data_IF_193024697901
#
_entry.id   IF_193024697901
#
_cell.length_a   1.000
_cell.length_b   1.000
_cell.length_c   1.000
_cell.angle_alpha   90.00
_cell.angle_beta   90.00
_cell.angle_gamma   90.00
#
_symmetry.space_group_name_H-M   'P 1'
#
loop_
_entity.id
_entity.type
_entity.pdbx_description
1 polymer ?
#
# COMPACT_ATOMS: atom_id res chain seq x y z
N UNK A 1 -3.75 -7.61 37.05
CA UNK A 1 -4.31 -8.52 35.47
C UNK A 1 -4.76 -7.27 34.98
N UNK A 2 -5.51 -6.14 35.10
CA UNK A 2 -6.06 -5.47 34.00
C UNK A 2 -5.06 -4.50 33.55
N UNK A 3 -3.64 -4.28 33.76
CA UNK A 3 -2.99 -3.62 33.39
C UNK A 3 -2.26 -4.21 32.69
N UNK A 4 -2.44 -5.77 32.28
CA UNK A 4 -1.56 -6.38 31.71
C UNK A 4 -1.98 -6.90 30.51
N UNK A 5 -3.46 -6.90 30.38
CA UNK A 5 -4.65 -6.78 29.25
C UNK A 5 -4.65 -5.73 28.74
N UNK A 6 -4.46 -4.45 29.18
CA UNK A 6 -4.31 -3.08 28.73
C UNK A 6 -3.29 -3.34 27.41
N UNK A 7 -1.61 -3.40 28.28
CA UNK A 7 -0.84 -3.40 27.74
C UNK A 7 -0.62 -4.47 26.71
N UNK A 8 -1.32 -5.43 27.00
CA UNK A 8 -1.44 -6.61 25.50
C UNK A 8 -1.99 -5.97 24.40
N UNK A 9 -3.11 -5.47 24.51
CA UNK A 9 -4.26 -4.68 23.27
C UNK A 9 -3.53 -3.68 22.93
N UNK A 10 -3.10 -2.59 23.42
CA UNK A 10 -1.94 -1.61 22.70
C UNK A 10 -1.07 -2.26 22.05
N UNK A 11 0.02 -3.19 22.46
CA UNK A 11 0.96 -4.17 21.76
C UNK A 11 0.68 -4.92 20.76
N UNK A 12 -0.81 -5.39 20.69
CA UNK A 12 -0.86 -6.19 19.34
C UNK A 12 -1.63 -5.17 18.47
N UNK A 13 -2.25 -4.00 18.92
CA UNK A 13 -2.81 -3.04 17.97
C UNK A 13 -1.73 -2.66 16.85
N UNK A 14 -0.40 -1.96 17.65
CA UNK A 14 0.64 -2.01 17.07
C UNK A 14 1.46 -3.10 16.26
N UNK A 15 1.67 -4.06 16.43
CA UNK A 15 1.81 -5.05 15.67
C UNK A 15 0.97 -5.22 14.47
N UNK A 16 -0.30 -5.09 13.94
CA UNK A 16 -1.17 -4.46 13.25
C UNK A 16 -1.01 -3.52 12.41
N UNK A 17 -0.92 -2.70 12.73
CA UNK A 17 -0.03 -1.45 12.47
C UNK A 17 1.51 -1.71 11.69
N UNK A 18 2.26 -2.12 12.02
CA UNK A 18 3.71 -2.24 11.85
C UNK A 18 3.42 -3.44 10.43
N UNK A 19 2.60 -4.29 10.73
CA UNK A 19 2.59 -4.97 9.40
C UNK A 19 1.25 -4.46 8.09
N UNK A 20 0.92 -3.87 8.76
CA UNK A 20 0.03 -2.46 7.66
C UNK A 20 1.16 -1.81 6.40
N UNK A 21 1.93 -1.04 7.64
CA UNK A 21 3.07 0.07 7.21
C UNK A 21 3.69 -1.21 6.18
N UNK A 22 4.42 -2.40 6.36
CA UNK A 22 5.26 -3.12 6.10
C UNK A 22 5.09 -3.44 4.95
N UNK A 23 3.46 -3.79 4.05
CA UNK A 23 2.98 -4.26 3.40
C UNK A 23 3.03 -2.85 2.19
N UNK A 24 2.75 -1.42 2.72
CA UNK A 24 2.75 -0.36 1.76
C UNK A 24 4.17 0.08 1.67
N UNK A 25 5.42 -0.14 2.72
CA UNK A 25 6.70 0.11 2.17
C UNK A 25 7.09 -1.12 0.84
N UNK A 26 6.91 -2.45 0.86
CA UNK A 26 7.15 -3.36 -0.16
C UNK A 26 6.85 -3.17 -1.38
N UNK A 27 4.89 -3.32 -1.28
CA UNK A 27 4.36 -2.34 -2.44
C UNK A 27 4.85 -1.45 -3.08
N UNK A 28 5.70 0.01 -2.27
CA UNK A 28 6.38 1.37 -2.96
C UNK A 28 7.06 0.78 -3.40
N UNK A 29 8.88 -0.19 -3.17
CA UNK A 29 9.45 -0.93 -3.50
C UNK A 29 9.88 -1.39 -5.06
N UNK A 30 8.64 -2.82 -4.63
CA UNK A 30 8.14 -3.59 -5.61
C UNK A 30 7.27 -2.82 -7.15
N UNK A 31 6.93 -2.05 -6.75
CA UNK A 31 5.53 -1.31 -8.05
C UNK A 31 5.88 -0.10 -7.89
N UNK A 32 5.13 0.90 -7.34
CA UNK A 32 5.51 2.41 -7.64
C UNK A 32 6.81 2.78 -7.77
N UNK A 33 7.43 1.88 -7.37
CA UNK A 33 9.12 2.55 -7.48
C UNK A 33 9.72 2.31 -8.70
N UNK A 34 9.43 0.92 -9.22
CA UNK A 34 9.89 0.92 -10.49
C UNK A 34 8.95 1.22 -11.19
N UNK A 35 7.42 1.49 -11.04
CA UNK A 35 6.87 2.15 -12.13
C UNK A 35 7.14 3.67 -12.48
N UNK A 36 7.86 4.33 -11.68
CA UNK A 36 8.13 5.73 -11.63
C UNK A 36 9.54 5.89 -11.80
N UNK A 37 10.52 4.57 -12.10
CA UNK A 37 11.68 4.47 -12.58
C UNK A 37 11.41 4.39 -14.16
N UNK A 38 10.60 3.36 -14.70
CA UNK A 38 10.26 3.34 -15.96
C UNK A 38 9.66 4.37 -16.70
N UNK A 39 8.16 5.53 -16.44
CA UNK A 39 8.23 6.58 -15.95
C UNK A 39 9.46 7.92 -16.63
N UNK A 40 10.39 7.68 -16.09
CA UNK A 40 11.56 8.78 -15.39
C UNK A 40 12.57 8.12 -16.61
N UNK A 41 12.35 6.89 -17.45
CA UNK A 41 13.91 6.10 -18.05
C UNK A 41 14.15 6.73 -19.54
N UNK A 42 14.96 7.03 -19.72
CA UNK A 42 15.43 7.95 -21.09
C UNK A 42 15.75 6.77 -21.86
N UNK A 43 15.43 5.78 -21.91
CA UNK A 43 16.20 4.69 -23.07
C UNK A 43 14.58 3.76 -22.79
N UNK A 44 14.61 3.00 -24.09
CA UNK A 44 13.19 2.09 -24.41
C UNK A 44 14.13 0.84 -23.28
N UNK A 45 15.37 0.08 -23.30
CA UNK A 45 15.68 -0.58 -22.53
C UNK A 45 15.41 -0.36 -21.35
N UNK A 46 15.73 0.94 -20.69
CA UNK A 46 15.51 1.18 -19.17
C UNK A 46 14.42 0.90 -18.58
N UNK A 47 13.38 1.99 -19.70
CA UNK A 47 12.02 1.49 -19.26
C UNK A 47 11.26 0.15 -18.98
N UNK A 48 11.51 -0.68 -20.53
CA UNK A 48 11.78 -2.09 -20.77
C UNK A 48 12.02 -2.64 -19.36
N UNK A 49 13.34 -2.83 -18.37
CA UNK A 49 13.73 -3.33 -17.68
C UNK A 49 13.11 -3.36 -16.62
N UNK A 50 12.50 -1.97 -16.20
CA UNK A 50 11.53 -1.19 -14.83
C UNK A 50 10.25 -1.78 -15.00
N UNK A 51 9.67 -1.59 -16.10
CA UNK A 51 8.38 -2.02 -16.12
C UNK A 51 8.41 -4.00 -15.90
N UNK A 52 9.12 -4.43 -16.44
CA UNK A 52 9.50 -5.93 -16.08
C UNK A 52 9.71 -6.79 -15.16
N UNK A 53 10.32 -5.19 -14.14
CA UNK A 53 10.23 -6.15 -12.41
C UNK A 53 8.80 -6.01 -11.99
N UNK A 54 8.33 -4.69 -12.48
CA UNK A 54 6.93 -4.80 -11.92
C UNK A 54 6.25 -6.04 -12.40
N UNK A 55 6.29 -6.34 -13.85
CA UNK A 55 5.33 -7.49 -14.20
C UNK A 55 5.50 -8.39 -13.17
N UNK A 56 6.63 -8.98 -13.50
CA UNK A 56 7.51 -10.19 -12.71
C UNK A 56 6.97 -10.43 -11.30
N UNK A 57 7.01 -8.89 -10.39
CA UNK A 57 6.78 -8.87 -9.00
C UNK A 57 4.81 -9.21 -9.14
N UNK A 58 4.31 -8.50 -9.91
CA UNK A 58 2.60 -8.78 -9.91
C UNK A 58 2.22 -10.14 -10.43
N UNK A 59 2.88 -10.54 -11.34
CA UNK A 59 2.71 -12.13 -12.10
C UNK A 59 3.19 -13.51 -10.48
N UNK A 60 4.34 -13.02 -9.79
CA UNK A 60 4.42 -13.58 -8.66
C UNK A 60 3.43 -13.56 -7.51
N UNK A 61 3.16 -12.46 -7.19
CA UNK A 61 2.04 -12.62 -6.31
C UNK A 61 0.75 -12.62 -6.48
N UNK A 62 0.47 -13.01 -7.91
CA UNK A 62 -1.03 -13.06 -8.22
C UNK A 62 -1.94 -11.88 -7.76
N UNK A 63 -1.05 -10.76 -8.15
CA UNK A 63 -2.11 -9.62 -8.57
C UNK A 63 -2.24 -8.97 -10.31
N UNK A 64 -2.75 -9.66 -11.06
CA UNK A 64 -3.10 -9.72 -11.84
C UNK A 64 -4.70 -9.44 -12.86
N UNK A 65 -5.11 -10.04 -12.07
CA UNK A 65 -6.96 -9.87 -11.83
C UNK A 65 -7.81 -9.30 -10.18
N UNK A 66 -9.09 -9.18 -11.28
CA UNK A 66 -9.96 -8.80 -9.55
C UNK A 66 -9.94 -7.65 -9.80
N UNK A 67 -10.65 -6.78 -8.78
CA UNK A 67 -10.58 -5.48 -8.05
C UNK A 67 -10.26 -5.34 -6.64
N UNK A 68 -9.75 -4.22 -6.69
CA UNK A 68 -9.08 -3.62 -4.92
C UNK A 68 -10.68 -3.18 -4.13
N UNK A 69 -11.76 -3.28 -4.77
CA UNK A 69 -12.94 -2.58 -4.14
C UNK A 69 -13.86 -3.97 -3.00
N UNK A 70 -13.87 -3.86 -1.91
CA UNK A 70 -14.73 -4.67 -0.99
C UNK A 70 -16.14 -4.53 -1.19
N UNK A 71 -17.02 -3.16 -1.66
CA UNK A 71 -18.56 -3.54 -1.60
C UNK A 71 -18.92 -3.13 -2.98
N UNK A 72 -18.10 -2.33 -3.77
CA UNK A 72 -18.90 -1.98 -5.67
C UNK A 72 -17.37 -2.01 -6.34
N UNK A 73 -17.75 -2.72 -7.41
CA UNK A 73 -16.46 -2.89 -8.62
C UNK A 73 -16.78 -1.67 -8.83
N UNK A 74 -15.10 -0.97 -9.00
CA UNK A 74 -15.58 0.57 -10.15
C UNK A 74 -14.00 0.75 -10.64
N UNK A 75 -14.31 0.94 -12.02
CA UNK A 75 -13.48 0.94 -13.25
C UNK A 75 -11.94 1.67 -12.38
N UNK A 76 -11.77 2.23 -11.83
CA UNK A 76 -10.25 2.82 -10.82
C UNK A 76 -9.88 1.79 -10.06
N UNK A 77 -10.42 0.69 -9.93
CA UNK A 77 -9.96 -0.71 -9.05
C UNK A 77 -9.61 -1.79 -9.87
N UNK A 78 -9.77 -1.58 -10.95
CA UNK A 78 -9.60 -3.09 -11.65
C UNK A 78 -8.24 -3.47 -12.39
N UNK A 79 -7.79 -3.98 -11.58
CA UNK A 79 -6.84 -4.93 -11.54
C UNK A 79 -6.31 -5.20 -12.41
N UNK A 80 -7.06 -6.10 -13.71
CA UNK A 80 -6.96 -6.73 -14.83
C UNK A 80 -6.99 -5.49 -15.51
N UNK A 81 -7.55 -4.79 -15.84
CA UNK A 81 -8.05 -3.68 -17.05
C UNK A 81 -6.09 -3.00 -16.37
N UNK A 82 -6.05 -2.86 -15.41
CA UNK A 82 -4.40 -2.08 -15.46
C UNK A 82 -3.45 -2.75 -15.49
N UNK A 83 -3.42 -4.07 -15.52
CA UNK A 83 -2.26 -5.01 -15.59
C UNK A 83 -2.12 -5.10 -16.95
N UNK A 84 -3.38 -5.39 -18.10
CA UNK A 84 -3.70 -5.32 -19.17
C UNK A 84 -2.45 -4.21 -20.02
N UNK A 85 -2.79 -2.98 -19.19
CA UNK A 85 -2.35 -2.08 -19.75
C UNK A 85 -0.96 -1.89 -19.54
N UNK A 86 -0.09 -2.31 -18.47
CA UNK A 86 1.19 -2.48 -18.26
C UNK A 86 1.63 -3.24 -19.33
N UNK A 87 0.90 -4.89 -19.89
CA UNK A 87 1.82 -5.47 -20.46
C UNK A 87 1.49 -4.90 -21.94
N UNK A 88 0.45 -4.35 -22.47
CA UNK A 88 0.72 -3.61 -23.33
C UNK A 88 1.45 -2.62 -24.25
N UNK A 89 1.74 -1.80 -22.73
CA UNK A 89 3.36 -0.91 -22.88
C UNK A 89 3.95 -1.36 -22.87
N UNK A 90 4.46 -2.40 -22.28
CA UNK A 90 5.76 -3.51 -22.59
C UNK A 90 6.11 -4.38 -23.81
N UNK A 91 5.28 -4.80 -24.29
CA UNK A 91 5.10 -4.94 -25.76
C UNK A 91 5.45 -4.04 -26.71
N UNK A 92 5.18 -2.85 -26.61
CA UNK A 92 4.96 -2.01 -27.12
C UNK A 92 6.75 -1.29 -27.26
N UNK A 93 7.53 -1.57 -25.99
CA UNK A 93 8.58 -1.19 -25.91
C UNK A 93 9.34 -2.00 -26.71
N UNK A 94 9.21 -3.47 -26.40
CA UNK A 94 10.02 -4.31 -26.69
C UNK A 94 9.67 -4.97 -28.44
N UNK A 95 9.14 -4.69 -28.73
CA UNK A 95 8.17 -4.75 -30.67
C UNK A 95 8.94 -2.85 -31.40
N UNK A 96 9.42 -2.37 -30.47
CA UNK A 96 9.67 -1.02 -30.96
C UNK A 96 11.38 -1.31 -31.72
N UNK A 97 10.97 -1.50 -33.41
CA UNK A 97 12.33 -1.48 -34.15
C UNK A 97 12.88 -0.64 -34.69
N UNK A 98 12.59 0.59 -33.92
CA UNK A 98 12.82 1.81 -35.00
C UNK A 98 14.50 2.67 -34.68
N UNK A 99 14.83 3.41 -35.58
CA UNK A 99 16.34 4.03 -35.26
C UNK A 99 15.75 5.27 -34.95
N UNK A 100 14.68 5.86 -35.40
CA UNK A 100 14.27 7.25 -34.95
C UNK A 100 14.49 7.88 -33.49
N UNK A 101 14.60 8.90 -33.45
CA UNK A 101 14.78 9.48 -32.03
C UNK A 101 13.74 9.89 -31.81
N UNK A 102 12.86 10.33 -32.57
CA UNK A 102 11.15 11.02 -32.31
C UNK A 102 10.58 9.82 -31.94
N UNK A 103 10.42 8.73 -33.02
CA UNK A 103 9.93 7.63 -32.11
C UNK A 103 10.14 6.99 -30.76
N UNK A 104 11.58 6.83 -30.38
CA UNK A 104 11.45 6.62 -29.03
C UNK A 104 10.70 7.52 -28.32
N UNK A 105 11.02 8.83 -28.80
CA UNK A 105 10.91 9.61 -27.37
C UNK A 105 9.14 9.68 -27.33
N UNK A 106 8.47 9.63 -28.45
CA UNK A 106 7.01 9.50 -28.38
C UNK A 106 6.31 8.22 -27.44
N UNK A 107 7.23 6.79 -27.71
CA UNK A 107 7.00 5.68 -27.18
C UNK A 107 7.12 5.91 -25.46
N UNK A 108 8.31 6.48 -24.95
CA UNK A 108 8.55 6.74 -23.98
C UNK A 108 7.47 8.35 -23.19
N UNK A 109 7.01 8.81 -23.97
CA UNK A 109 5.94 9.70 -23.52
C UNK A 109 4.66 8.99 -23.42
N UNK A 110 4.16 8.43 -24.07
CA UNK A 110 3.37 8.07 -24.05
C UNK A 110 2.92 6.43 -23.12
N UNK A 111 4.00 5.72 -22.43
CA UNK A 111 4.63 5.08 -21.31
C UNK A 111 4.45 6.04 -20.37
N UNK A 112 5.10 7.12 -20.12
CA UNK A 112 5.06 8.18 -19.04
C UNK A 112 3.38 8.34 -18.68
N UNK A 113 2.77 8.91 -19.81
CA UNK A 113 1.41 9.28 -19.21
C UNK A 113 0.70 8.13 -19.04
N UNK A 114 0.92 6.87 -19.49
CA UNK A 114 -0.10 5.54 -19.29
C UNK A 114 0.42 5.32 -17.93
N UNK A 115 1.61 5.32 -17.13
CA UNK A 115 2.04 5.33 -15.58
C UNK A 115 1.78 6.21 -14.64
N UNK A 116 1.80 7.61 -15.04
CA UNK A 116 1.75 8.59 -14.02
C UNK A 116 0.17 9.02 -14.10
N UNK A 117 -0.41 9.54 -13.15
CA UNK A 117 -1.82 10.65 -12.54
C UNK A 117 -1.72 11.70 -13.85
N UNK A 118 -2.61 11.92 -14.52
CA UNK A 118 -2.52 13.02 -15.38
C UNK A 118 -2.87 14.35 -14.55
N UNK A 119 -1.71 15.09 -14.09
CA UNK A 119 -1.61 16.65 -13.53
C UNK A 119 -0.73 16.36 -12.43
N UNK A 120 -0.43 14.89 -12.13
CA UNK A 120 0.80 14.83 -11.44
C UNK A 120 1.80 13.89 -11.63
N UNK A 121 2.84 14.32 -12.39
CA UNK A 121 4.01 13.91 -12.87
C UNK A 121 4.32 12.98 -11.59
N UNK A 122 4.29 13.37 -10.26
CA UNK A 122 5.05 12.79 -9.19
C UNK A 122 4.16 11.71 -8.72
N UNK A 123 2.95 10.83 -9.33
CA UNK A 123 3.03 9.81 -8.38
C UNK A 123 2.29 8.95 -10.24
N UNK A 124 1.81 7.83 -9.51
CA UNK A 124 2.15 6.79 -10.12
C UNK A 124 0.45 6.32 -10.29
N UNK A 125 -0.04 5.89 -11.63
CA UNK A 125 -1.30 5.50 -11.66
C UNK A 125 -1.12 4.49 -11.48
N UNK A 126 -2.28 3.64 -9.99
CA UNK A 126 -1.97 2.34 -9.63
C UNK A 126 -3.50 2.33 -9.00
N UNK A 127 -4.49 1.20 -8.99
CA UNK A 127 -5.52 0.90 -8.20
C UNK A 127 -5.41 0.93 -6.79
N UNK A 128 -6.46 1.71 -6.22
CA UNK A 128 -6.49 2.10 -4.89
C UNK A 128 -6.46 0.67 -3.92
N UNK A 129 -5.61 0.79 -3.09
CA UNK A 129 -5.40 -0.29 -2.22
C UNK A 129 -4.78 -1.71 -2.69
N UNK A 130 -3.88 -1.79 -3.67
CA UNK A 130 -3.37 -2.53 -4.52
C UNK A 130 -2.39 -3.23 -3.14
N UNK A 131 -1.98 -2.37 -2.50
CA UNK A 131 -1.03 -2.96 -1.43
C UNK A 131 -1.44 -3.88 -0.54
N UNK A 132 -2.30 -3.97 -0.26
CA UNK A 132 -3.24 -4.94 0.62
C UNK A 132 -4.22 -5.97 0.29
N UNK A 133 -4.06 -6.15 -1.43
CA UNK A 133 -4.66 -7.15 -2.23
C UNK A 133 -3.90 -8.69 -1.92
N UNK A 134 -4.91 -9.33 -1.93
CA UNK A 134 -6.29 -9.60 -2.23
C UNK A 134 -7.39 -9.06 -1.02
N UNK A 135 -7.26 -9.14 0.20
CA UNK A 135 -6.84 -9.03 1.38
C UNK A 135 -8.14 -8.44 1.80
N UNK A 136 -8.24 -6.64 1.23
CA UNK A 136 -8.62 -5.57 0.95
C UNK A 136 -9.78 -5.58 2.54
N UNK A 137 -10.31 -6.00 2.42
CA UNK A 137 -11.93 -5.89 3.59
C UNK A 137 -11.49 -6.14 5.07
N UNK A 138 -10.78 -7.54 4.87
CA UNK A 138 -9.96 -7.89 6.20
C UNK A 138 -9.40 -7.09 7.11
N UNK A 139 -7.98 -6.27 5.83
CA UNK A 139 -7.37 -5.13 6.22
C UNK A 139 -8.18 -4.44 6.82
N UNK A 140 -9.60 -3.61 6.47
CA UNK A 140 -10.59 -3.06 6.53
C UNK A 140 -10.75 -2.96 8.41
N UNK A 141 -11.28 -4.12 8.08
CA UNK A 141 -11.77 -4.82 9.96
C UNK A 141 -10.48 -4.70 10.96
N UNK A 142 -8.94 -5.37 10.73
CA UNK A 142 -7.89 -5.38 11.35
C UNK A 142 -7.42 -4.04 11.90
N UNK A 143 -7.80 -3.41 11.22
CA UNK A 143 -7.12 -1.54 11.27
C UNK A 143 -8.07 -1.26 12.12
N UNK A 144 -9.72 -1.28 12.05
CA UNK A 144 -10.95 -0.76 12.98
C UNK A 144 -10.56 -1.28 14.36
N UNK A 145 -9.98 -2.78 14.32
CA UNK A 145 -10.03 -3.91 15.40
C UNK A 145 -8.79 -2.86 16.56
N UNK A 146 -7.96 -3.13 15.73
CA UNK A 146 -6.53 -2.31 16.39
C UNK A 146 -7.00 -1.02 16.80
N UNK A 147 -7.53 -0.14 15.96
CA UNK A 147 -7.50 1.45 16.37
C UNK A 147 -8.96 1.08 18.33
N UNK A 148 -9.63 0.25 17.93
CA UNK A 148 -10.57 0.16 19.21
C UNK A 148 -9.95 -0.53 20.35
N UNK A 149 -8.77 -1.50 19.93
CA UNK A 149 -8.31 -2.20 21.00
C UNK A 149 -7.25 -1.09 21.55
N UNK A 150 -6.27 -0.31 20.64
CA UNK A 150 -5.63 1.08 21.34
C UNK A 150 -6.32 1.79 22.29
N UNK A 151 -7.37 2.01 21.22
CA UNK A 151 -8.45 3.09 22.42
C UNK A 151 -8.78 2.23 23.83
N UNK A 152 -9.50 1.52 23.98
CA UNK A 152 -9.35 0.46 24.96
C UNK A 152 -8.79 0.12 25.80
N UNK A 153 -7.51 0.43 25.45
CA UNK A 153 -6.16 -0.16 25.96
C UNK A 153 -6.10 0.92 27.20
N UNK A 154 -5.32 2.12 26.60
CA UNK A 154 -5.43 3.21 27.16
C UNK A 154 -6.16 3.44 28.10
N UNK A 155 -7.83 3.27 27.93
CA UNK A 155 -8.75 3.36 29.01
C UNK A 155 -8.40 2.58 30.43
N UNK A 156 -8.33 1.60 29.71
CA UNK A 156 -8.11 0.23 31.10
C UNK A 156 -6.96 0.99 31.78
N UNK A 157 -5.86 1.20 31.42
CA UNK A 157 -4.43 1.52 32.37
C UNK A 157 -4.89 3.22 32.79
N UNK A 158 -5.50 4.11 32.20
CA UNK A 158 -5.81 4.80 32.77
C UNK A 158 -6.78 5.06 34.36
N UNK A 159 -8.03 4.17 33.88
CA UNK A 159 -9.31 4.02 35.41
C UNK A 159 -8.00 3.58 36.08
N UNK A 160 -7.14 2.34 35.63
CA UNK A 160 -6.53 1.75 36.89
C UNK A 160 -5.29 2.70 37.83
N UNK A 161 -5.02 3.57 36.94
CA UNK A 161 -3.84 4.96 37.55
C UNK A 161 -4.95 5.46 38.45
N UNK A 162 -6.26 5.76 38.25
CA UNK A 162 -6.87 6.86 39.05
C UNK A 162 -7.33 6.23 40.23
N UNK A 163 -7.79 4.41 40.46
CA UNK A 163 -8.03 4.08 41.09
C UNK A 163 -6.73 3.99 42.49
N UNK A 164 -5.89 3.69 42.36
CA UNK A 164 -4.28 3.57 42.46
C UNK A 164 -3.70 4.69 43.19
N UNK A 165 -4.12 5.79 42.40
CA UNK A 165 -3.93 7.31 42.96
C UNK A 165 -5.19 7.73 44.05
N UNK A 166 -6.50 6.75 44.28
CA UNK A 166 -7.32 7.54 44.93
C UNK A 166 -6.85 6.52 46.43
N UNK A 167 -6.84 5.06 46.18
CA UNK A 167 -6.48 4.16 47.29
C UNK A 167 -4.99 4.99 47.72
N UNK A 168 -4.16 5.31 47.42
CA UNK A 168 -3.24 5.72 48.23
C UNK A 168 -3.14 7.30 48.68
N UNK A 169 -4.33 8.16 48.51
CA UNK A 169 -4.68 9.22 49.21
C UNK A 169 -5.49 9.04 50.60
N UNK A 170 -6.23 8.33 50.67
CA UNK A 170 -6.82 7.42 51.34
C UNK A 170 -6.60 6.70 52.35
N UNK A 171 -5.23 6.14 51.71
CA UNK A 171 -4.21 5.66 52.82
C UNK A 171 -3.53 6.85 53.70
N UNK A 172 -2.75 7.52 53.22
CA UNK A 172 -2.46 8.76 53.48
C UNK A 172 -3.04 9.41 54.46
N UNK A 173 -4.45 9.35 54.00
CA UNK A 173 -5.27 10.50 54.98
C UNK A 173 -5.86 9.58 56.58
N UNK A 174 -5.14 8.37 56.35
CA UNK A 174 -5.65 7.32 57.44
C UNK A 174 -4.21 7.15 58.86
N UNK A 175 -2.82 7.44 58.40
CA UNK A 175 -1.84 7.45 58.93
C UNK A 175 -1.59 8.97 59.82
#
# INVERSE_FOLDING_TARGET
MKNIIGIALILASFVIFGVRISKKVQFKQNVSGYLKRAADANTIALANDELTKVIDYLEANNITSGYTSMLWETPNEDIGFWYKNLKASQLELQNLKSNSALERTNVLINLRETLLDTGERTRVTVPKGLAVYPKNGLWGILILTALLSLIVGFIIIAIEAEKRGKKKKEAALKS
#
